data_IF_725897311244
#
_entry.id   IF_725897311244
#
_cell.length_a   1.000
_cell.length_b   1.000
_cell.length_c   1.000
_cell.angle_alpha   90.00
_cell.angle_beta   90.00
_cell.angle_gamma   90.00
#
_symmetry.space_group_name_H-M   'P 1'
#
loop_
_entity.id
_entity.type
_entity.pdbx_description
1 polymer ?
#
# COMPACT_ATOMS: atom_id res chain seq x y z
N UNK A 1 -41.63 18.56 -47.22
CA UNK A 1 -40.12 18.03 -47.54
C UNK A 1 -39.45 17.94 -46.22
N UNK A 2 -40.04 17.33 -45.29
CA UNK A 2 -39.77 17.48 -43.62
C UNK A 2 -39.29 15.58 -43.25
N UNK A 3 -38.66 15.70 -42.27
CA UNK A 3 -38.52 14.62 -41.53
C UNK A 3 -37.69 13.27 -42.25
N UNK A 4 -36.35 13.09 -42.05
CA UNK A 4 -35.13 11.94 -42.27
C UNK A 4 -34.11 12.05 -41.50
N UNK A 5 -34.29 13.20 -40.40
CA UNK A 5 -32.86 13.04 -39.59
C UNK A 5 -33.35 13.00 -38.12
N UNK A 6 -34.19 12.78 -37.93
CA UNK A 6 -34.75 12.29 -36.62
C UNK A 6 -34.76 10.83 -36.23
N UNK A 7 -33.88 9.66 -36.90
CA UNK A 7 -33.95 8.23 -36.51
C UNK A 7 -33.15 7.74 -36.36
N UNK A 8 -32.15 8.52 -36.13
CA UNK A 8 -30.74 8.00 -36.04
C UNK A 8 -30.49 7.62 -34.38
N UNK A 9 -30.94 8.53 -33.68
CA UNK A 9 -31.16 8.76 -32.17
C UNK A 9 -32.00 7.65 -31.18
N UNK A 10 -33.13 7.39 -32.13
CA UNK A 10 -34.24 6.42 -31.65
C UNK A 10 -33.75 4.81 -31.93
N UNK A 11 -32.28 4.23 -32.92
CA UNK A 11 -31.50 3.29 -33.15
C UNK A 11 -31.19 2.24 -32.13
N UNK A 12 -31.15 3.63 -31.25
CA UNK A 12 -29.99 3.18 -29.89
C UNK A 12 -30.55 3.31 -28.93
N UNK A 13 -31.34 2.33 -28.45
CA UNK A 13 -32.03 2.79 -26.66
C UNK A 13 -31.03 3.00 -25.52
N UNK A 14 -31.21 4.33 -25.68
CA UNK A 14 -30.61 4.52 -24.28
C UNK A 14 -30.15 3.82 -23.04
N UNK A 15 -30.97 2.40 -22.84
CA UNK A 15 -30.86 1.25 -21.94
C UNK A 15 -29.57 0.65 -21.93
N UNK A 16 -28.94 0.24 -22.66
CA UNK A 16 -27.66 -0.42 -22.26
C UNK A 16 -26.17 0.14 -21.86
N UNK A 17 -26.23 1.04 -22.72
CA UNK A 17 -24.97 2.04 -22.46
C UNK A 17 -24.98 2.19 -20.49
N UNK A 18 -25.95 2.29 -19.95
CA UNK A 18 -25.56 3.00 -18.80
C UNK A 18 -25.65 1.96 -17.99
N UNK A 19 -25.95 0.56 -18.09
CA UNK A 19 -25.49 -0.50 -17.43
C UNK A 19 -23.57 -1.30 -17.35
N UNK A 20 -23.19 -1.07 -18.99
CA UNK A 20 -21.72 -1.29 -19.24
C UNK A 20 -21.29 -0.36 -18.92
N UNK A 21 -21.45 1.19 -18.97
CA UNK A 21 -20.47 1.97 -18.03
C UNK A 21 -20.23 2.42 -17.02
N UNK A 22 -21.49 1.47 -16.16
CA UNK A 22 -21.45 1.09 -14.57
C UNK A 22 -20.44 -0.21 -14.25
N UNK A 23 -20.80 -1.17 -15.13
CA UNK A 23 -19.50 -2.30 -15.10
C UNK A 23 -18.65 -1.70 -15.20
N UNK A 24 -17.99 -1.28 -15.96
CA UNK A 24 -16.91 -1.14 -16.02
C UNK A 24 -15.97 -0.43 -15.42
N UNK A 25 -16.94 0.83 -15.14
CA UNK A 25 -16.58 1.95 -14.03
C UNK A 25 -16.34 1.04 -12.49
N UNK A 26 -17.22 -0.11 -12.31
CA UNK A 26 -16.66 -0.97 -11.13
C UNK A 26 -15.33 -1.76 -11.24
N UNK A 27 -15.23 -2.52 -12.66
CA UNK A 27 -14.14 -2.94 -13.20
C UNK A 27 -13.07 -2.27 -12.57
N UNK A 28 -13.11 -0.66 -13.32
CA UNK A 28 -11.95 0.16 -12.75
C UNK A 28 -11.29 0.36 -11.23
N UNK A 29 -12.72 0.29 -10.79
CA UNK A 29 -12.55 1.02 -9.05
C UNK A 29 -11.82 -0.54 -8.74
N UNK A 30 -12.28 -1.57 -8.54
CA UNK A 30 -11.84 -2.39 -8.09
C UNK A 30 -10.21 -3.05 -8.81
N UNK A 31 -9.93 -2.74 -9.69
CA UNK A 31 -8.69 -3.07 -10.33
C UNK A 31 -8.08 -2.23 -9.59
N UNK A 32 -8.15 -0.34 -9.13
CA UNK A 32 -7.62 0.74 -8.82
C UNK A 32 -7.36 0.26 -7.24
N UNK A 33 -8.25 -0.58 -6.85
CA UNK A 33 -8.64 -1.35 -5.35
C UNK A 33 -7.34 -2.00 -5.00
N UNK A 34 -7.07 -2.97 -6.06
CA UNK A 34 -5.92 -4.36 -5.76
C UNK A 34 -4.76 -3.51 -5.98
N UNK A 35 -4.84 -2.64 -7.07
CA UNK A 35 -3.18 -1.65 -7.41
C UNK A 35 -2.74 -1.05 -6.03
N UNK A 36 -4.02 -0.34 -5.34
CA UNK A 36 -3.62 0.28 -3.91
C UNK A 36 -3.23 -0.68 -2.84
N UNK A 37 -3.99 -1.83 -2.82
CA UNK A 37 -3.56 -2.69 -1.86
C UNK A 37 -1.97 -3.30 -1.97
N UNK A 38 -2.16 -3.49 -3.54
CA UNK A 38 -0.36 -4.23 -3.54
C UNK A 38 0.58 -3.11 -3.16
N UNK A 39 0.11 -2.01 -3.44
CA UNK A 39 1.39 -0.97 -3.12
C UNK A 39 1.45 -0.80 -1.72
N UNK A 40 0.31 -0.82 -0.91
CA UNK A 40 0.95 -0.40 0.56
C UNK A 40 1.51 -2.08 0.57
N UNK A 41 1.23 -2.96 0.43
CA UNK A 41 2.18 -4.22 0.72
C UNK A 41 3.24 -4.04 0.62
N UNK A 42 3.88 -3.68 -0.44
CA UNK A 42 4.82 -3.66 -1.23
C UNK A 42 6.06 -2.18 -0.25
N UNK A 43 4.88 -1.32 0.10
CA UNK A 43 5.65 -0.31 0.77
C UNK A 43 5.63 -1.13 2.51
N UNK A 44 4.95 -1.48 2.91
CA UNK A 44 5.06 -1.98 4.26
C UNK A 44 6.04 -3.13 4.79
N UNK A 45 6.45 -3.92 3.38
CA UNK A 45 7.60 -4.30 3.07
C UNK A 45 9.00 -3.79 3.15
N UNK A 46 9.01 -2.58 2.09
CA UNK A 46 10.08 -1.73 2.72
C UNK A 46 10.34 -0.96 3.57
N UNK A 47 9.14 -0.68 4.26
CA UNK A 47 9.46 -0.31 5.47
C UNK A 47 9.98 -1.13 6.32
N UNK A 48 9.84 -3.08 6.56
CA UNK A 48 10.42 -3.45 7.62
C UNK A 48 11.99 -4.00 6.78
N UNK A 49 12.41 -4.11 5.50
CA UNK A 49 12.79 -4.14 5.20
C UNK A 49 14.50 -3.36 5.51
N UNK A 50 13.95 -1.59 5.55
CA UNK A 50 14.81 -0.52 6.10
C UNK A 50 14.92 -0.90 7.43
N UNK A 51 13.69 -1.29 8.24
CA UNK A 51 13.81 -1.34 9.64
C UNK A 51 14.78 -2.63 10.33
N UNK A 52 15.02 -3.80 9.48
CA UNK A 52 16.08 -4.64 9.33
C UNK A 52 17.09 -4.12 9.36
N UNK A 53 17.57 -3.28 8.28
CA UNK A 53 19.29 -2.47 7.98
C UNK A 53 19.75 -1.61 9.28
N UNK A 54 18.34 -1.17 9.74
CA UNK A 54 18.85 -0.52 11.04
C UNK A 54 19.05 -0.69 12.14
N UNK A 55 18.83 -2.31 12.45
CA UNK A 55 19.16 -3.32 13.05
C UNK A 55 20.30 -3.74 13.00
N UNK A 56 20.75 -3.89 11.92
CA UNK A 56 21.85 -4.98 11.29
C UNK A 56 23.40 -3.83 11.90
N UNK A 57 23.04 -2.40 11.23
CA UNK A 57 24.43 -1.47 11.27
C UNK A 57 24.89 -1.53 12.50
N UNK A 58 24.19 -1.05 13.30
CA UNK A 58 24.46 -0.68 15.08
C UNK A 58 24.67 -2.22 15.93
N UNK A 59 23.99 -2.63 15.51
CA UNK A 59 24.47 -4.32 16.50
C UNK A 59 25.10 -5.44 16.02
N UNK A 60 25.41 -5.26 15.24
CA UNK A 60 26.24 -6.69 13.94
C UNK A 60 25.54 -7.63 13.90
N UNK A 61 24.17 -7.61 13.57
CA UNK A 61 23.60 -8.54 13.93
C UNK A 61 23.32 -9.35 12.48
N UNK A 62 23.32 -10.77 12.32
CA UNK A 62 22.62 -11.38 11.50
C UNK A 62 21.15 -10.85 10.90
N UNK A 63 20.66 -10.93 9.31
CA UNK A 63 19.65 -10.53 8.96
C UNK A 63 18.54 -11.16 9.39
N UNK A 64 18.79 -12.54 9.62
CA UNK A 64 17.36 -13.85 10.75
C UNK A 64 17.84 -13.35 12.06
N UNK A 65 18.48 -12.87 12.60
CA UNK A 65 18.94 -12.16 14.19
C UNK A 65 18.19 -10.74 14.25
N UNK A 66 17.76 -10.05 13.02
CA UNK A 66 17.06 -8.45 13.02
C UNK A 66 15.98 -8.79 12.84
N UNK A 67 15.16 -9.74 12.01
CA UNK A 67 13.95 -9.87 11.55
C UNK A 67 13.45 -10.99 12.81
N UNK A 68 14.10 -11.85 13.30
CA UNK A 68 13.31 -12.44 14.99
C UNK A 68 13.39 -11.49 15.86
N UNK A 69 14.22 -10.43 16.06
CA UNK A 69 14.28 -9.92 17.04
C UNK A 69 12.73 -8.70 16.61
N UNK A 70 12.52 -7.91 15.14
CA UNK A 70 11.40 -7.62 15.09
C UNK A 70 10.11 -8.10 15.18
N UNK A 71 10.28 -9.42 14.75
CA UNK A 71 8.75 -10.59 15.39
C UNK A 71 8.63 -10.47 16.66
N UNK A 72 9.68 -10.63 16.99
CA UNK A 72 9.59 -10.67 18.53
C UNK A 72 8.58 -9.72 19.81
N UNK A 73 9.56 -8.05 18.89
CA UNK A 73 9.19 -6.66 19.18
C UNK A 73 7.42 -7.07 18.84
N UNK A 74 6.83 -6.79 17.84
CA UNK A 74 5.36 -6.92 17.20
C UNK A 74 4.75 -7.71 18.16
N UNK A 75 5.23 -9.31 18.36
CA UNK A 75 4.29 -10.16 19.33
C UNK A 75 4.39 -9.54 20.62
N UNK A 76 5.53 -9.09 21.26
CA UNK A 76 5.40 -8.18 22.64
C UNK A 76 4.93 -7.36 23.04
N UNK A 77 4.62 -6.67 21.95
CA UNK A 77 3.73 -5.38 21.89
C UNK A 77 2.39 -5.62 21.19
N UNK A 78 1.99 -6.63 20.70
CA UNK A 78 0.68 -6.96 19.98
C UNK A 78 0.10 -6.12 19.34
N UNK A 79 1.46 -5.74 18.02
CA UNK A 79 1.61 -5.30 17.38
C UNK A 79 1.81 -5.59 16.04
N UNK A 80 1.52 -4.52 14.30
CA UNK A 80 1.68 -5.60 13.41
C UNK A 80 3.51 -5.16 13.12
N UNK A 81 3.93 -5.66 12.22
CA UNK A 81 5.62 -5.62 12.57
C UNK A 81 5.90 -4.43 11.49
N UNK A 82 5.06 -3.99 10.69
CA UNK A 82 5.29 -2.57 10.05
C UNK A 82 5.33 -1.23 10.77
N UNK A 83 4.40 -1.17 11.96
CA UNK A 83 4.48 -0.11 13.15
C UNK A 83 5.48 -0.22 13.99
N UNK A 84 5.90 -1.42 14.57
CA UNK A 84 7.42 -1.70 14.75
C UNK A 84 8.48 -1.32 13.67
N UNK A 85 8.40 -1.35 13.09
CA UNK A 85 9.04 -1.14 12.03
C UNK A 85 9.22 0.47 11.67
N UNK A 86 7.63 1.33 11.65
CA UNK A 86 7.94 2.58 11.53
C UNK A 86 7.88 3.11 12.82
N UNK A 87 8.00 2.62 13.93
CA UNK A 87 8.21 3.13 15.29
C UNK A 87 9.99 3.04 15.33
N UNK A 88 10.61 1.99 14.87
CA UNK A 88 11.87 2.20 14.99
C UNK A 88 13.06 3.11 13.95
N UNK A 89 12.34 3.28 12.79
CA UNK A 89 12.76 4.21 11.96
C UNK A 89 12.34 6.29 12.17
N UNK A 90 11.70 6.03 13.23
CA UNK A 90 11.17 7.15 13.69
C UNK A 90 12.15 7.41 15.05
N UNK A 91 12.72 6.45 15.87
CA UNK A 91 13.65 6.37 16.86
C UNK A 91 15.00 6.27 16.08
N UNK A 92 15.58 6.00 14.95
CA UNK A 92 16.45 6.11 14.61
C UNK A 92 16.80 7.37 13.94
N UNK A 93 15.82 7.92 13.60
CA UNK A 93 16.24 9.70 13.09
C UNK A 93 16.68 10.80 14.59
N UNK A 94 15.89 9.92 16.49
CA UNK A 94 16.41 10.36 17.30
C UNK A 94 17.93 10.01 17.48
N UNK A 95 18.26 8.10 17.34
CA UNK A 95 19.71 7.40 17.87
C UNK A 95 20.89 7.84 16.77
N UNK A 96 20.64 8.90 15.46
CA UNK A 96 21.62 9.57 14.98
C UNK A 96 22.10 11.06 15.78
N UNK A 97 21.61 10.78 16.99
CA UNK A 97 22.71 11.89 18.10
C UNK A 97 23.42 11.23 18.66
N UNK A 98 25.00 12.41 18.66
CA UNK A 98 25.82 11.47 18.89
C UNK A 98 25.39 11.00 20.82
N UNK A 99 26.08 10.73 21.38
CA UNK A 99 26.13 10.61 22.70
C UNK A 99 26.93 11.87 22.79
N UNK A 100 26.87 13.07 23.40
CA UNK A 100 27.35 14.60 23.49
C UNK A 100 28.15 14.20 24.70
N UNK A 101 29.25 14.54 24.95
CA UNK A 101 30.42 14.35 26.44
C UNK A 101 30.17 13.70 27.47
#
# INVERSE_FOLDING_TARGET
>A
ADDEHDDILARFPDRPLLPLVRQQAREIEQLSRQLASLRDTLEERKTIDKANSVLITPQNMSEEQAWTALRKMAMDKNQRMVDIARALLTVKNLWKIPPGE
#
